data_IF_829237173851
#
_entry.id   IF_829237173851
#
_cell.length_a   1.000
_cell.length_b   1.000
_cell.length_c   1.000
_cell.angle_alpha   90.00
_cell.angle_beta   90.00
_cell.angle_gamma   90.00
#
_symmetry.space_group_name_H-M   'P 1'
#
loop_
_entity.id
_entity.type
_entity.pdbx_description
1 polymer ?
#
# COMPACT_ATOMS: atom_id res chain seq x y z
N UNK A 1 19.92 -19.33 -3.11
CA UNK A 1 20.13 -19.96 -2.27
C UNK A 1 21.32 -18.69 -1.51
N UNK A 2 22.55 -18.89 -2.39
CA UNK A 2 23.39 -18.02 -2.31
C UNK A 2 23.41 -16.63 -1.39
N UNK A 3 22.89 -15.76 -2.14
CA UNK A 3 22.50 -14.56 -1.94
C UNK A 3 22.10 -14.49 -0.67
N UNK A 4 20.71 -15.63 -0.81
CA UNK A 4 19.91 -15.63 1.12
C UNK A 4 20.95 -15.88 1.88
N UNK A 5 21.94 -16.50 1.87
CA UNK A 5 22.49 -17.12 2.57
C UNK A 5 23.52 -16.14 3.10
N UNK A 6 24.07 -15.60 1.95
CA UNK A 6 24.91 -13.90 2.34
C UNK A 6 24.13 -13.22 3.09
N UNK A 7 23.08 -12.61 2.61
CA UNK A 7 22.53 -11.20 3.29
C UNK A 7 22.15 -11.96 4.72
N UNK A 8 22.10 -13.00 4.88
CA UNK A 8 21.28 -13.63 6.29
C UNK A 8 22.38 -13.41 7.49
N UNK A 9 23.58 -13.99 6.79
CA UNK A 9 24.74 -14.07 7.61
C UNK A 9 24.87 -12.93 7.91
N UNK A 10 25.57 -11.62 6.91
CA UNK A 10 25.37 -10.34 7.12
C UNK A 10 24.87 -9.48 7.66
N UNK A 11 23.38 -9.92 8.14
CA UNK A 11 22.42 -9.35 8.53
C UNK A 11 22.26 -9.40 9.98
N UNK A 12 23.17 -11.17 10.36
CA UNK A 12 23.13 -11.14 11.96
C UNK A 12 24.42 -10.72 12.41
N UNK A 13 25.37 -10.90 11.24
CA UNK A 13 26.82 -10.02 12.33
C UNK A 13 26.47 -8.20 12.12
N UNK A 14 25.78 -7.46 11.32
CA UNK A 14 25.73 -6.15 11.16
C UNK A 14 24.87 -6.03 12.44
N UNK A 15 23.72 -6.49 12.85
CA UNK A 15 23.03 -6.77 13.86
C UNK A 15 24.20 -6.71 15.42
N UNK A 16 24.57 -7.96 15.27
CA UNK A 16 25.53 -8.11 16.48
C UNK A 16 26.55 -7.21 16.73
N UNK A 17 26.66 -6.50 15.58
CA UNK A 17 28.00 -5.22 15.77
C UNK A 17 27.37 -3.77 16.05
N UNK A 18 26.19 -4.12 16.56
CA UNK A 18 25.43 -2.57 16.88
C UNK A 18 25.64 -2.54 18.44
N UNK A 19 26.20 -3.24 19.00
CA UNK A 19 26.95 -3.26 20.45
C UNK A 19 28.29 -2.73 20.72
N UNK A 20 28.87 -2.55 19.44
CA UNK A 20 30.17 -2.00 19.35
C UNK A 20 29.95 -0.87 18.96
N UNK A 21 28.64 -0.42 18.27
CA UNK A 21 28.58 0.89 17.57
C UNK A 21 28.58 1.23 16.12
N UNK A 22 29.33 0.03 15.91
CA UNK A 22 29.81 -0.05 13.92
C UNK A 22 28.65 -0.72 12.96
N UNK A 23 27.93 -1.42 14.04
CA UNK A 23 26.66 -1.83 12.98
C UNK A 23 25.49 -0.79 12.98
N UNK A 24 25.42 0.07 13.56
CA UNK A 24 23.98 1.37 13.43
C UNK A 24 24.62 1.92 12.01
N UNK A 25 25.87 1.90 11.35
CA UNK A 25 25.59 2.33 9.89
C UNK A 25 25.89 1.21 9.20
N UNK A 26 26.51 -0.04 9.38
CA UNK A 26 26.15 -1.46 8.35
C UNK A 26 24.34 -1.88 8.42
N UNK A 27 24.12 -1.73 9.23
CA UNK A 27 22.43 -2.39 9.62
C UNK A 27 21.43 -1.68 8.33
N UNK A 28 21.76 -0.43 8.18
CA UNK A 28 20.74 0.09 7.33
C UNK A 28 20.93 -0.56 6.32
N UNK A 29 21.95 -0.55 5.53
CA UNK A 29 22.66 -0.82 4.22
C UNK A 29 22.24 -2.12 3.88
N UNK A 30 22.87 -3.49 4.95
CA UNK A 30 22.41 -4.39 4.81
C UNK A 30 20.73 -4.84 4.95
N UNK A 31 20.23 -4.19 5.45
CA UNK A 31 18.63 -4.60 5.55
C UNK A 31 17.88 -4.04 4.67
N UNK A 32 18.72 -2.90 3.76
CA UNK A 32 18.04 -2.32 3.14
C UNK A 32 18.42 -3.43 1.52
N UNK A 33 19.59 -4.09 1.77
CA UNK A 33 19.70 -4.92 0.62
C UNK A 33 18.65 -6.44 0.97
N UNK A 34 18.72 -6.46 2.28
CA UNK A 34 17.64 -7.42 2.57
C UNK A 34 15.99 -7.27 1.50
N UNK A 35 15.71 -6.24 2.27
CA UNK A 35 14.33 -5.19 1.34
C UNK A 35 14.35 -5.38 -0.39
N UNK A 36 15.76 -5.15 -0.77
CA UNK A 36 15.54 -4.99 -2.05
C UNK A 36 15.45 -6.54 -2.98
N UNK A 37 16.34 -7.50 -2.25
CA UNK A 37 15.96 -8.90 -2.29
C UNK A 37 15.14 -9.50 -2.51
N UNK A 38 14.39 -9.60 -1.25
CA UNK A 38 12.61 -9.60 -0.98
C UNK A 38 11.71 -8.68 -2.06
N UNK A 39 11.77 -7.97 -2.00
CA UNK A 39 10.89 -7.03 -3.21
C UNK A 39 11.54 -7.65 -5.08
N UNK A 40 12.11 -7.98 -5.15
CA UNK A 40 12.73 -8.91 -6.79
C UNK A 40 12.18 -10.61 -6.79
N UNK A 41 11.98 -10.90 -5.01
CA UNK A 41 11.38 -12.30 -5.34
C UNK A 41 9.85 -12.12 -5.26
N UNK A 42 9.36 -10.81 -4.45
CA UNK A 42 7.65 -10.64 -5.36
C UNK A 42 7.23 -10.27 -6.46
N UNK A 43 8.61 -9.59 -6.78
CA UNK A 43 8.29 -9.29 -8.47
C UNK A 43 8.31 -10.24 -9.01
N UNK A 44 9.19 -11.68 -9.42
CA UNK A 44 9.45 -12.81 -9.33
C UNK A 44 7.97 -13.86 -9.62
N UNK A 45 7.63 -13.74 -7.96
CA UNK A 45 6.36 -14.32 -7.45
C UNK A 45 4.95 -14.18 -8.13
N UNK A 46 4.60 -12.49 -8.83
CA UNK A 46 3.82 -12.44 -9.90
C UNK A 46 4.20 -12.55 -11.39
N UNK A 47 4.99 -12.41 -11.72
CA UNK A 47 5.55 -12.67 -13.06
C UNK A 47 5.61 -14.00 -13.73
N UNK A 48 6.02 -14.55 -12.57
CA UNK A 48 5.79 -16.24 -13.14
C UNK A 48 5.12 -17.14 -12.78
N UNK A 49 4.08 -16.65 -11.43
CA UNK A 49 3.28 -17.36 -11.02
C UNK A 49 1.67 -16.96 -11.01
N UNK A 50 2.04 -15.88 -10.67
CA UNK A 50 0.44 -14.39 -10.40
C UNK A 50 0.39 -14.57 -9.41
N UNK A 51 1.43 -15.27 -7.84
CA UNK A 51 1.00 -14.98 -6.91
C UNK A 51 1.80 -13.22 -6.39
N UNK A 52 0.49 -12.60 -6.02
CA UNK A 52 0.60 -11.38 -5.07
C UNK A 52 1.30 -11.60 -4.14
N UNK A 53 2.44 -11.12 -3.67
CA UNK A 53 2.89 -10.84 -2.11
C UNK A 53 2.82 -9.25 -2.22
N UNK A 54 2.19 -8.81 -1.18
CA UNK A 54 2.06 -7.19 -0.64
C UNK A 54 2.77 -6.69 0.09
N UNK A 55 3.96 -5.35 -0.37
CA UNK A 55 4.74 -4.59 0.30
C UNK A 55 4.51 -4.26 1.61
N UNK A 56 4.72 -4.62 3.06
CA UNK A 56 4.57 -4.22 4.09
C UNK A 56 5.24 -3.04 4.78
N UNK A 57 6.42 -2.62 3.60
CA UNK A 57 7.63 -1.39 4.58
C UNK A 57 6.59 -0.26 4.95
N UNK A 58 6.66 0.31 6.30
CA UNK A 58 6.90 1.66 6.56
C UNK A 58 7.34 2.58 6.11
N UNK A 59 6.40 3.33 5.63
CA UNK A 59 7.89 4.58 4.98
C UNK A 59 8.80 5.34 6.02
N UNK A 60 9.65 6.08 5.53
CA UNK A 60 10.44 6.70 6.26
C UNK A 60 9.74 7.83 7.06
N UNK A 61 10.20 8.77 8.07
CA UNK A 61 9.72 10.16 8.22
C UNK A 61 10.65 11.11 7.38
N UNK A 62 9.76 11.98 6.77
CA UNK A 62 10.36 12.88 5.75
C UNK A 62 11.40 13.94 6.67
N UNK A 63 11.43 13.86 7.84
CA UNK A 63 12.14 14.59 8.90
C UNK A 63 13.22 14.23 9.64
N UNK A 64 13.89 13.01 8.80
CA UNK A 64 15.16 11.95 9.34
C UNK A 64 16.29 13.38 9.55
N UNK A 65 16.96 13.45 10.88
CA UNK A 65 17.98 14.21 11.17
C UNK A 65 19.23 13.51 10.71
N UNK A 66 19.85 14.59 9.79
CA UNK A 66 21.25 14.72 9.79
C UNK A 66 22.43 14.19 10.48
N UNK A 67 23.63 13.41 9.76
CA UNK A 67 24.68 13.02 10.98
C UNK A 67 24.30 11.57 11.52
N UNK A 68 25.17 11.55 12.63
CA UNK A 68 25.46 10.52 13.15
C UNK A 68 24.07 9.36 14.12
N UNK A 69 22.86 10.57 14.79
CA UNK A 69 21.78 10.74 14.97
C UNK A 69 21.16 10.59 14.10
N UNK A 70 20.50 11.02 13.25
CA UNK A 70 19.82 10.25 12.14
C UNK A 70 20.16 8.98 11.73
N UNK A 71 21.39 8.34 11.68
CA UNK A 71 21.47 6.81 11.34
C UNK A 71 21.12 6.17 12.24
N UNK A 72 21.47 6.46 13.73
CA UNK A 72 20.70 5.84 14.73
C UNK A 72 19.28 5.37 14.70
N UNK A 73 18.80 6.66 14.34
CA UNK A 73 16.98 6.62 14.37
C UNK A 73 16.77 5.81 13.14
N UNK A 74 17.06 6.16 11.62
CA UNK A 74 17.02 5.40 10.60
C UNK A 74 17.26 3.50 10.75
N UNK A 75 18.13 3.37 12.10
CA UNK A 75 18.53 1.75 12.16
C UNK A 75 17.72 1.26 13.39
N UNK A 76 17.27 2.40 14.06
CA UNK A 76 15.96 1.92 15.11
C UNK A 76 14.70 1.46 14.28
N UNK A 77 14.22 2.86 13.60
CA UNK A 77 13.41 2.85 12.70
C UNK A 77 12.92 0.98 11.81
N UNK A 78 14.03 0.58 11.25
CA UNK A 78 13.92 -0.26 10.18
C UNK A 78 14.30 -1.79 11.33
N UNK A 79 14.85 -1.39 12.60
CA UNK A 79 14.49 -2.69 13.49
C UNK A 79 13.41 -2.77 13.88
N UNK A 80 12.53 -1.47 14.11
CA UNK A 80 11.01 -2.09 14.85
C UNK A 80 10.24 -2.51 13.95
N UNK A 81 10.45 -2.16 12.59
CA UNK A 81 9.59 -2.48 11.37
C UNK A 81 9.38 -4.31 11.68
N UNK A 82 8.11 -4.78 12.22
CA UNK A 82 7.68 -5.94 11.77
C UNK A 82 8.31 -6.68 10.30
N UNK A 83 8.29 -6.11 9.64
CA UNK A 83 8.30 -6.18 8.03
C UNK A 83 10.02 -6.98 7.85
N UNK A 84 10.59 -5.98 8.66
CA UNK A 84 12.10 -6.84 8.93
C UNK A 84 12.70 -8.05 8.88
N UNK A 85 11.71 -7.87 10.12
CA UNK A 85 11.59 -9.40 11.07
C UNK A 85 11.43 -10.53 10.22
N UNK A 86 10.25 -10.61 9.51
CA UNK A 86 9.62 -11.18 8.55
C UNK A 86 10.39 -11.95 7.25
N UNK A 87 11.32 -11.06 7.17
CA UNK A 87 12.25 -11.07 5.25
C UNK A 87 13.17 -11.95 6.40
N UNK A 88 13.78 -11.24 7.48
CA UNK A 88 15.15 -12.19 8.07
C UNK A 88 14.75 -13.78 8.16
N UNK A 89 13.27 -14.18 8.84
CA UNK A 89 12.67 -15.29 8.71
C UNK A 89 12.89 -16.37 7.43
N UNK A 90 11.87 -15.31 6.62
CA UNK A 90 11.77 -15.79 5.12
C UNK A 90 13.29 -15.86 4.41
N UNK A 91 14.28 -15.50 4.73
CA UNK A 91 15.60 -15.98 4.27
C UNK A 91 15.94 -17.41 5.15
N UNK A 92 15.95 -17.44 5.95
CA UNK A 92 16.12 -19.27 6.50
C UNK A 92 15.11 -20.02 5.61
N UNK A 93 13.85 -19.54 5.60
CA UNK A 93 13.01 -20.18 5.06
C UNK A 93 13.69 -20.57 3.44
N UNK A 94 13.79 -19.46 2.62
CA UNK A 94 14.10 -19.58 1.20
C UNK A 94 15.48 -20.13 1.02
N UNK A 95 16.58 -20.24 2.05
CA UNK A 95 17.55 -21.44 2.39
C UNK A 95 17.91 -22.52 1.90
N UNK A 96 16.22 -23.15 2.65
CA UNK A 96 16.47 -24.59 2.65
C UNK A 96 15.36 -24.71 1.58
N UNK A 97 14.26 -24.32 1.58
CA UNK A 97 13.09 -24.73 0.67
C UNK A 97 13.53 -23.93 -0.48
N UNK A 98 14.16 -22.91 -0.81
CA UNK A 98 14.79 -22.76 -2.17
C UNK A 98 15.80 -23.55 -2.66
N UNK A 99 16.97 -23.91 -1.40
CA UNK A 99 17.47 -25.12 -2.34
C UNK A 99 17.41 -26.22 -2.49
N UNK A 100 16.04 -27.10 -1.69
CA UNK A 100 15.55 -28.07 -2.34
C UNK A 100 14.64 -27.93 -3.06
N UNK A 101 14.29 -27.10 -3.76
CA UNK A 101 13.49 -26.75 -5.41
C UNK A 101 14.25 -26.78 -6.56
N UNK A 102 15.32 -25.44 -5.92
CA UNK A 102 16.37 -25.53 -7.17
C UNK A 102 16.92 -27.32 -7.29
N UNK A 103 17.44 -28.20 -6.16
CA UNK A 103 18.01 -29.09 -6.29
C UNK A 103 17.22 -30.14 -6.64
N UNK A 104 15.55 -30.33 -6.45
CA UNK A 104 14.67 -31.09 -7.64
C UNK A 104 14.71 -30.52 -8.36
N UNK A 105 14.58 -29.01 -9.18
CA UNK A 105 14.44 -28.92 -10.59
C UNK A 105 15.47 -29.38 -11.24
N UNK A 106 16.82 -29.18 -10.62
CA UNK A 106 18.34 -29.65 -11.72
C UNK A 106 18.24 -31.46 -11.32
N UNK A 107 17.84 -32.06 -10.82
CA UNK A 107 18.04 -33.19 -10.44
C UNK A 107 17.03 -33.81 -11.72
N UNK A 108 15.86 -33.16 -11.74
CA UNK A 108 15.20 -33.59 -13.12
C UNK A 108 14.84 -33.22 -14.22
N UNK A 109 16.05 -32.30 -14.45
CA UNK A 109 16.58 -31.74 -16.09
C UNK A 109 18.00 -32.47 -16.35
N UNK A 110 18.52 -32.59 -15.02
CA UNK A 110 20.26 -33.31 -15.61
C UNK A 110 20.13 -34.77 -15.18
N UNK A 111 19.21 -35.41 -14.62
CA UNK A 111 19.60 -36.76 -14.31
C UNK A 111 18.92 -37.32 -16.12
N UNK A 112 17.55 -36.97 -16.52
CA UNK A 112 17.28 -37.52 -17.76
C UNK A 112 18.28 -37.53 -18.46
N UNK A 113 19.61 -36.42 -19.16
CA UNK A 113 20.45 -36.77 -20.08
C UNK A 113 21.61 -37.66 -19.28
N UNK A 114 21.50 -38.11 -18.34
CA UNK A 114 22.14 -39.57 -18.27
C UNK A 114 21.65 -40.55 -18.97
N UNK A 115 20.55 -40.82 -19.03
CA UNK A 115 19.59 -42.06 -19.87
C UNK A 115 20.09 -41.77 -21.72
N UNK A 116 20.13 -40.50 -22.30
CA UNK A 116 20.77 -40.40 -23.65
C UNK A 116 22.14 -40.90 -23.78
N UNK A 117 23.38 -40.20 -22.49
CA UNK A 117 24.95 -40.78 -22.61
C UNK A 117 24.84 -42.46 -22.38
N UNK A 118 23.66 -43.12 -21.89
CA UNK A 118 23.83 -43.77 -21.89
C UNK A 118 23.14 -45.30 -22.88
N UNK A 119 22.37 -44.62 -24.04
CA UNK A 119 21.72 -45.00 -25.13
C UNK A 119 23.13 -44.87 -25.88
N UNK A 120 23.60 -43.84 -26.09
CA UNK A 120 25.24 -43.17 -26.77
C UNK A 120 26.27 -44.55 -26.29
N UNK A 121 26.20 -45.58 -25.19
CA UNK A 121 26.83 -46.83 -24.61
C UNK A 121 27.45 -46.81 -23.79
N UNK A 122 27.72 -45.40 -23.03
CA UNK A 122 28.43 -45.50 -21.54
C UNK A 122 28.26 -46.42 -20.93
N UNK A 123 27.50 -47.14 -20.81
CA UNK A 123 27.19 -48.54 -19.98
C UNK A 123 28.07 -49.80 -20.66
N UNK A 124 28.93 -49.42 -21.53
CA UNK A 124 29.71 -50.50 -21.97
C UNK A 124 31.40 -50.48 -21.22
N UNK A 125 31.18 -49.01 -20.66
CA UNK A 125 32.42 -49.18 -19.35
C UNK A 125 32.15 -49.94 -18.04
N UNK A 126 31.01 -50.46 -18.09
CA UNK A 126 30.74 -50.72 -16.88
C UNK A 126 30.65 -52.46 -17.05
N UNK A 127 31.48 -53.38 -16.78
CA UNK A 127 31.80 -54.70 -17.38
C UNK A 127 30.87 -55.83 -16.33
N UNK A 128 31.33 -55.29 -14.68
CA UNK A 128 31.19 -56.31 -13.55
C UNK A 128 29.76 -56.19 -13.49
N UNK A 129 29.16 -54.94 -13.36
CA UNK A 129 27.51 -55.15 -12.64
C UNK A 129 26.72 -54.02 -13.84
N UNK A 130 25.58 -54.65 -13.79
CA UNK A 130 24.67 -53.70 -15.28
C UNK A 130 24.44 -52.45 -14.55
N UNK A 131 24.91 -51.28 -15.28
CA UNK A 131 24.23 -49.97 -14.52
C UNK A 131 22.61 -49.90 -14.73
N UNK A 132 22.14 -49.07 -13.21
CA UNK A 132 20.92 -49.32 -13.00
C UNK A 132 20.80 -47.42 -12.93
N UNK A 133 19.80 -47.54 -13.94
CA UNK A 133 19.15 -46.04 -14.43
C UNK A 133 17.24 -45.90 -13.66
N UNK A 134 17.61 -46.04 -12.48
CA UNK A 134 16.44 -45.44 -11.73
C UNK A 134 15.92 -46.97 -11.10
N UNK A 135 15.07 -47.66 -12.06
CA UNK A 135 14.98 -48.93 -12.02
C UNK A 135 15.29 -50.01 -13.29
N UNK A 136 15.79 -49.61 -14.43
CA UNK A 136 16.19 -50.35 -15.41
C UNK A 136 17.56 -50.82 -15.41
N UNK A 137 17.84 -51.67 -15.15
CA UNK A 137 19.00 -52.36 -15.14
C UNK A 137 19.93 -52.18 -16.83
N UNK A 138 20.91 -51.55 -16.87
CA UNK A 138 21.25 -50.81 -18.25
C UNK A 138 22.65 -52.37 -18.50
N UNK A 139 22.40 -53.16 -19.54
CA UNK A 139 23.17 -54.21 -19.52
C UNK A 139 23.32 -54.71 -21.19
N UNK A 140 22.53 -54.13 -22.03
CA UNK A 140 22.12 -54.22 -23.40
C UNK A 140 22.24 -53.30 -23.89
N UNK A 141 22.10 -53.12 -25.36
CA UNK A 141 21.33 -51.51 -26.12
C UNK A 141 19.65 -51.73 -26.18
N UNK A 142 19.38 -52.99 -26.05
CA UNK A 142 17.79 -52.57 -25.72
C UNK A 142 17.59 -52.07 -24.66
N UNK A 143 17.83 -52.40 -23.38
CA UNK A 143 17.88 -51.91 -21.59
C UNK A 143 18.60 -50.28 -21.64
N UNK A 144 19.73 -49.85 -22.50
CA UNK A 144 20.10 -48.56 -23.05
C UNK A 144 19.02 -47.28 -23.45
N UNK A 145 18.42 -47.80 -24.26
CA UNK A 145 17.00 -47.52 -25.00
C UNK A 145 16.20 -47.84 -24.04
N UNK A 146 15.43 -48.26 -23.07
CA UNK A 146 14.17 -47.96 -22.56
C UNK A 146 15.02 -47.26 -21.79
N UNK A 147 16.28 -47.16 -21.09
CA UNK A 147 16.82 -45.82 -19.67
C UNK A 147 16.61 -44.67 -20.94
N UNK A 148 17.06 -44.75 -22.19
CA UNK A 148 16.50 -43.36 -22.91
C UNK A 148 15.07 -42.57 -22.75
N UNK A 149 14.26 -44.03 -22.92
CA UNK A 149 12.70 -43.39 -22.85
C UNK A 149 12.22 -42.98 -21.44
N UNK A 150 12.91 -43.60 -20.39
CA UNK A 150 12.60 -43.38 -19.11
C UNK A 150 13.38 -41.78 -18.78
N UNK A 151 14.14 -42.03 -19.39
CA UNK A 151 14.93 -39.88 -19.53
C UNK A 151 13.93 -39.11 -19.59
N UNK A 152 13.34 -39.27 -21.31
CA UNK A 152 12.35 -38.78 -22.36
C UNK A 152 11.36 -38.14 -21.48
N UNK A 153 10.69 -39.28 -20.50
CA UNK A 153 9.23 -39.15 -20.13
C UNK A 153 9.64 -38.27 -18.75
N UNK A 154 10.63 -38.80 -17.61
CA UNK A 154 11.15 -37.99 -16.56
C UNK A 154 11.54 -36.44 -16.82
N UNK A 155 12.02 -36.26 -18.23
CA UNK A 155 12.35 -34.48 -18.62
C UNK A 155 10.58 -33.95 -18.84
N UNK A 156 10.14 -34.76 -19.52
CA UNK A 156 8.81 -34.06 -19.92
C UNK A 156 8.13 -34.09 -18.35
N UNK A 157 8.22 -34.96 -17.43
CA UNK A 157 7.42 -34.55 -16.16
C UNK A 157 7.96 -33.25 -15.12
N UNK A 158 9.54 -33.55 -15.71
CA UNK A 158 9.94 -31.96 -15.12
C UNK A 158 9.48 -30.86 -15.25
N UNK A 159 9.26 -30.70 -16.54
CA UNK A 159 8.83 -29.50 -17.40
C UNK A 159 7.57 -29.23 -17.05
N UNK A 160 6.69 -29.76 -16.90
CA UNK A 160 5.02 -30.17 -16.73
C UNK A 160 5.26 -29.80 -14.59
N UNK A 161 6.06 -30.37 -13.95
CA UNK A 161 6.21 -30.51 -12.69
C UNK A 161 6.41 -29.15 -12.64
N UNK A 162 7.56 -28.01 -13.19
CA UNK A 162 8.10 -26.81 -12.88
C UNK A 162 7.20 -25.99 -12.55
N UNK A 163 6.03 -26.05 -13.34
CA UNK A 163 5.00 -24.45 -13.20
C UNK A 163 4.54 -24.52 -11.94
N UNK A 164 4.16 -26.10 -11.18
CA UNK A 164 3.06 -25.99 -10.02
C UNK A 164 4.03 -25.96 -8.62
N UNK A 165 5.72 -26.47 -8.92
CA UNK A 165 6.58 -26.24 -7.93
C UNK A 165 7.17 -25.57 -7.53
N UNK A 166 6.94 -24.22 -8.67
CA UNK A 166 7.31 -22.51 -8.19
C UNK A 166 6.28 -22.20 -7.61
N UNK A 167 4.76 -22.25 -8.30
CA UNK A 167 3.97 -21.96 -7.56
C UNK A 167 3.56 -22.03 -6.16
N UNK A 168 3.88 -23.42 -5.59
CA UNK A 168 4.10 -23.68 -4.64
C UNK A 168 4.84 -23.46 -3.63
N UNK A 169 6.52 -22.53 -4.32
CA UNK A 169 7.22 -22.26 -3.42
C UNK A 169 6.86 -20.65 -2.87
N UNK A 170 6.76 -19.66 -4.30
CA UNK A 170 5.48 -18.33 -4.16
C UNK A 170 4.86 -18.35 -3.03
N UNK A 171 3.64 -19.24 -2.82
CA UNK A 171 2.56 -19.67 -1.86
C UNK A 171 3.30 -19.71 -0.60
N UNK A 172 4.05 -20.27 -0.30
CA UNK A 172 5.14 -20.73 0.80
C UNK A 172 5.69 -19.27 1.34
N UNK A 173 6.15 -19.26 0.40
CA UNK A 173 6.72 -17.80 0.49
C UNK A 173 5.57 -16.66 0.66
N UNK A 174 5.12 -16.55 0.26
CA UNK A 174 3.64 -15.68 0.51
C UNK A 174 3.27 -15.71 2.07
N UNK A 175 3.28 -16.98 2.49
CA UNK A 175 2.84 -17.07 4.35
C UNK A 175 3.60 -16.84 5.27
N UNK A 176 5.14 -16.57 4.51
CA UNK A 176 6.02 -15.73 5.55
C UNK A 176 6.16 -14.33 5.13
N UNK A 177 5.90 -13.96 4.17
CA UNK A 177 6.40 -12.77 3.61
C UNK A 177 4.83 -11.83 3.45
N UNK A 178 3.90 -12.05 3.82
CA UNK A 178 2.34 -11.72 4.19
C UNK A 178 2.44 -11.12 5.33
N UNK A 179 1.77 -9.53 5.20
CA UNK A 179 2.05 -9.12 6.71
C UNK A 179 0.29 -9.96 7.80
N UNK A 180 0.48 -9.73 8.69
CA UNK A 180 -0.37 -10.41 9.64
C UNK A 180 -1.90 -9.41 9.74
N UNK A 181 -3.03 -10.15 10.33
CA UNK A 181 -3.93 -9.43 10.22
C UNK A 181 -3.78 -8.41 11.35
N UNK A 182 -3.28 -8.14 12.45
CA UNK A 182 -3.20 -7.30 13.00
C UNK A 182 -2.36 -5.94 12.24
N UNK A 183 -1.35 -6.45 11.65
CA UNK A 183 -0.73 -5.26 10.93
C UNK A 183 -0.93 -5.15 9.92
N UNK A 184 -2.19 -5.30 9.06
CA UNK A 184 -3.23 -5.11 8.18
C UNK A 184 -4.05 -3.61 8.90
N UNK A 185 -5.05 -4.73 10.23
CA UNK A 185 -5.62 -3.80 11.10
C UNK A 185 -4.58 -1.87 11.26
N UNK A 186 -3.80 -2.25 11.99
CA UNK A 186 -3.02 -1.45 12.60
C UNK A 186 -2.79 -0.24 11.11
N UNK A 187 -1.90 -0.61 10.14
CA UNK A 187 -2.16 -0.08 9.18
C UNK A 187 -3.58 0.95 8.64
N UNK A 188 -4.44 0.23 8.82
CA UNK A 188 -6.26 0.69 8.43
C UNK A 188 -6.31 1.48 9.46
N UNK A 189 -6.13 1.41 10.58
CA UNK A 189 -6.19 2.84 11.70
C UNK A 189 -5.28 3.96 11.57
N UNK A 190 -4.27 3.86 11.39
CA UNK A 190 -3.44 4.62 11.05
C UNK A 190 -3.77 5.55 9.78
N UNK A 191 -4.51 4.97 8.26
CA UNK A 191 -4.61 5.75 7.18
C UNK A 191 -6.00 6.40 8.01
N UNK A 192 -6.84 5.75 8.66
CA UNK A 192 -7.99 6.17 9.08
C UNK A 192 -7.85 7.43 10.03
N UNK A 193 -6.76 7.66 10.76
CA UNK A 193 -6.48 8.62 11.57
C UNK A 193 -5.76 9.55 11.17
N UNK A 194 -4.65 9.23 9.81
CA UNK A 194 -4.25 10.59 9.10
C UNK A 194 -5.38 11.46 8.66
N UNK A 195 -6.19 10.01 7.66
CA UNK A 195 -7.56 11.04 6.92
C UNK A 195 -8.42 11.90 8.00
N UNK A 196 -8.41 11.53 9.49
CA UNK A 196 -9.28 12.20 10.39
C UNK A 196 -9.04 13.47 10.62
N UNK A 197 -7.68 13.33 10.69
CA UNK A 197 -6.70 14.85 11.14
C UNK A 197 -6.74 15.52 10.35
N UNK A 198 -6.65 15.57 8.84
CA UNK A 198 -6.38 16.13 7.64
C UNK A 198 -8.01 16.63 7.24
N UNK A 199 -8.98 15.72 7.17
CA UNK A 199 -10.32 16.63 7.55
C UNK A 199 -10.83 17.55 8.60
N UNK A 200 -10.32 17.02 9.79
CA UNK A 200 -10.09 17.87 10.59
C UNK A 200 -9.18 19.34 10.62
N UNK A 201 -8.19 19.37 9.89
CA UNK A 201 -7.68 20.47 10.09
C UNK A 201 -8.06 21.28 8.44
N UNK A 202 -8.53 21.00 8.02
CA UNK A 202 -9.54 21.55 6.56
C UNK A 202 -10.77 21.87 7.36
N UNK A 203 -11.70 21.72 7.95
CA UNK A 203 -12.88 22.12 8.37
C UNK A 203 -12.78 23.22 9.77
N UNK A 204 -11.36 23.37 10.38
CA UNK A 204 -10.44 24.22 11.23
C UNK A 204 -10.50 25.35 10.46
N UNK A 205 -9.28 25.40 9.23
CA UNK A 205 -9.24 26.23 8.26
C UNK A 205 -10.27 27.12 7.78
N UNK A 206 -11.61 26.36 7.30
CA UNK A 206 -12.72 26.94 6.76
C UNK A 206 -13.41 27.67 7.46
N UNK A 207 -13.48 27.07 8.92
CA UNK A 207 -14.24 27.83 10.13
C UNK A 207 -13.95 29.13 10.31
N UNK A 208 -12.09 29.52 10.39
CA UNK A 208 -11.43 30.48 10.64
C UNK A 208 -11.63 31.55 9.42
N UNK A 209 -12.15 30.96 8.34
CA UNK A 209 -12.03 31.73 7.55
C UNK A 209 -13.32 32.44 6.97
N UNK A 210 -14.71 31.43 7.29
CA UNK A 210 -15.99 32.15 7.48
C UNK A 210 -16.15 32.93 8.25
N UNK A 211 -15.29 32.66 10.07
CA UNK A 211 -15.33 33.94 11.35
C UNK A 211 -15.00 35.23 10.40
N UNK A 212 -13.53 35.01 9.79
CA UNK A 212 -12.68 36.30 8.96
C UNK A 212 -13.79 36.90 8.20
N UNK A 213 -14.50 35.99 6.91
CA UNK A 213 -15.71 37.01 6.36
C UNK A 213 -16.60 38.04 6.78
N UNK A 214 -16.96 36.99 7.95
CA UNK A 214 -18.39 37.38 8.37
C UNK A 214 -17.46 38.47 9.78
N UNK A 215 -16.43 38.47 10.31
CA UNK A 215 -15.93 39.94 10.81
C UNK A 215 -15.84 40.56 10.36
N UNK A 216 -15.02 40.58 8.80
CA UNK A 216 -14.88 42.03 8.41
C UNK A 216 -15.85 42.21 7.09
N UNK A 217 -17.23 41.53 6.96
CA UNK A 217 -18.23 41.91 6.56
C UNK A 217 -19.15 42.65 6.97
N UNK A 218 -19.24 42.10 8.92
CA UNK A 218 -19.88 43.49 9.38
C UNK A 218 -18.89 44.55 9.68
N UNK A 219 -17.81 44.66 9.78
CA UNK A 219 -17.29 45.67 10.51
C UNK A 219 -16.95 46.85 8.90
N UNK A 220 -16.95 46.47 7.64
CA UNK A 220 -17.21 47.21 6.49
C UNK A 220 -18.63 47.69 6.46
N UNK A 221 -19.78 47.14 7.31
CA UNK A 221 -21.13 47.64 7.25
C UNK A 221 -21.31 48.32 8.23
N UNK A 222 -20.75 48.28 9.19
CA UNK A 222 -20.91 49.15 10.57
C UNK A 222 -20.25 50.55 10.30
N UNK A 223 -18.92 50.19 9.91
CA UNK A 223 -17.94 52.07 9.45
C UNK A 223 -18.87 52.51 8.35
N UNK A 224 -19.58 51.86 7.20
CA UNK A 224 -20.78 52.49 6.03
C UNK A 224 -21.61 53.07 6.84
N UNK A 225 -22.45 52.57 7.91
CA UNK A 225 -23.37 53.39 8.76
C UNK A 225 -22.66 54.43 9.68
N UNK A 226 -21.97 54.25 10.40
CA UNK A 226 -21.34 55.21 10.88
C UNK A 226 -21.39 56.61 10.09
N UNK A 227 -20.56 56.56 8.93
CA UNK A 227 -19.96 57.72 7.75
C UNK A 227 -21.59 58.24 7.27
N UNK A 228 -22.41 57.40 6.95
CA UNK A 228 -23.98 57.75 6.98
C UNK A 228 -24.75 58.70 7.77
N UNK A 229 -24.44 57.94 9.35
CA UNK A 229 -24.81 58.87 10.39
C UNK A 229 -24.25 60.08 10.63
N UNK A 230 -23.00 60.63 10.50
CA UNK A 230 -22.27 61.55 10.38
C UNK A 230 -22.57 62.71 9.13
N UNK A 231 -22.88 62.17 7.90
CA UNK A 231 -23.45 63.03 7.33
C UNK A 231 -24.85 63.90 6.99
N UNK A 232 -25.65 62.82 7.66
CA UNK A 232 -27.20 63.23 8.14
C UNK A 232 -26.96 64.20 9.61
N UNK A 233 -26.03 63.93 10.64
CA UNK A 233 -25.78 64.71 11.04
C UNK A 233 -25.42 66.29 11.19
N UNK A 234 -24.53 66.39 9.61
CA UNK A 234 -24.07 67.75 9.19
C UNK A 234 -24.74 68.38 8.65
N UNK A 235 -25.89 67.83 7.93
CA UNK A 235 -26.90 67.90 6.79
C UNK A 235 -28.44 68.66 8.33
N UNK A 236 -28.45 68.38 9.46
CA UNK A 236 -29.56 68.76 10.34
C UNK A 236 -29.90 70.05 10.14
N UNK A 237 -28.86 70.77 10.41
CA UNK A 237 -28.55 71.99 10.42
C UNK A 237 -28.89 73.05 9.05
N UNK A 238 -28.05 72.14 8.05
CA UNK A 238 -28.55 73.15 6.42
C UNK A 238 -29.34 73.18 5.94
N UNK A 239 -30.01 71.54 6.18
CA UNK A 239 -30.81 70.97 5.45
C UNK A 239 -31.78 69.86 5.98
N UNK A 240 -32.66 70.27 6.72
CA UNK A 240 -33.34 68.79 7.40
C UNK A 240 -34.42 68.14 6.83
N UNK A 241 -35.00 68.70 5.39
CA UNK A 241 -35.74 67.49 4.49
C UNK A 241 -34.96 66.79 3.84
N UNK A 242 -33.72 67.53 3.36
CA UNK A 242 -32.18 66.39 2.86
C UNK A 242 -31.77 65.06 3.89
N UNK A 243 -32.18 65.62 4.96
CA UNK A 243 -31.57 64.60 6.46
C UNK A 243 -32.54 63.67 6.63
N UNK A 244 -33.72 63.90 6.67
CA UNK A 244 -34.93 63.14 6.63
C UNK A 244 -35.03 62.23 5.81
N UNK A 245 -34.79 62.55 4.47
CA UNK A 245 -34.54 61.38 3.48
C UNK A 245 -33.54 60.24 3.63
N UNK A 246 -32.42 61.30 4.05
CA UNK A 246 -31.34 60.18 4.13
C UNK A 246 -31.46 59.36 5.24
N UNK A 247 -32.12 59.92 6.41
CA UNK A 247 -32.17 58.88 7.84
C UNK A 247 -33.08 57.73 7.04
N UNK A 248 -34.13 57.87 6.37
CA UNK A 248 -34.76 56.73 6.34
C UNK A 248 -34.22 56.18 5.44
N UNK A 249 -33.35 56.18 4.81
CA UNK A 249 -32.91 55.11 4.01
C UNK A 249 -31.75 54.51 4.73
N UNK A 250 -31.18 54.94 5.74
CA UNK A 250 -30.23 54.46 6.28
C UNK A 250 -30.82 53.57 7.06
N UNK A 251 -32.31 53.98 7.59
CA UNK A 251 -33.12 52.92 8.79
C UNK A 251 -32.93 51.43 7.84
N UNK A 252 -34.01 52.00 6.63
CA UNK A 252 -34.29 50.67 5.70
C UNK A 252 -33.53 49.77 5.13
N UNK A 253 -32.08 50.64 5.25
CA UNK A 253 -30.50 49.81 4.60
C UNK A 253 -30.40 48.71 6.07
N UNK A 254 -30.35 49.56 6.98
CA UNK A 254 -29.94 48.53 8.35
C UNK A 254 -30.58 47.88 8.75
N UNK A 255 -32.15 47.95 8.30
CA UNK A 255 -33.16 46.80 8.57
C UNK A 255 -33.11 45.29 7.70
N UNK A 256 -32.81 45.56 6.50
CA UNK A 256 -32.00 44.86 5.70
C UNK A 256 -31.11 44.03 5.74
N UNK A 257 -30.03 44.65 6.66
CA UNK A 257 -28.67 44.07 6.74
C UNK A 257 -29.19 42.99 7.86
N UNK A 258 -30.06 43.32 8.64
CA UNK A 258 -30.51 42.41 9.87
C UNK A 258 -30.86 41.81 9.50
N UNK A 259 -31.63 41.73 8.46
CA UNK A 259 -32.49 40.27 8.06
C UNK A 259 -31.71 39.17 7.17
N UNK A 260 -30.87 40.06 6.38
CA UNK A 260 -29.94 38.98 5.90
C UNK A 260 -29.20 38.12 7.04
N UNK A 261 -28.49 38.71 7.87
CA UNK A 261 -27.75 38.17 9.17
C UNK A 261 -28.79 37.13 9.73
N UNK A 262 -29.93 37.72 10.00
CA UNK A 262 -30.74 36.41 10.54
C UNK A 262 -31.27 35.32 9.41
N UNK A 263 -31.39 35.24 8.28
CA UNK A 263 -31.38 34.34 7.18
C UNK A 263 -30.24 33.35 7.16
N UNK A 264 -28.76 33.68 7.18
CA UNK A 264 -27.67 33.19 7.81
C UNK A 264 -27.85 32.69 8.52
N UNK A 265 -27.64 32.65 9.63
CA UNK A 265 -27.92 32.40 11.33
C UNK A 265 -28.89 30.83 11.28
N UNK A 266 -29.95 31.50 10.70
CA UNK A 266 -30.93 30.44 10.35
C UNK A 266 -30.85 29.19 10.06
N UNK A 267 -30.01 29.25 8.57
CA UNK A 267 -29.89 28.83 7.79
C UNK A 267 -28.13 27.47 8.00
N UNK A 268 -27.53 28.37 8.89
CA UNK A 268 -26.79 27.20 9.60
C UNK A 268 -27.07 26.48 10.52
N UNK A 269 -28.18 26.94 11.90
CA UNK A 269 -28.27 25.94 12.43
C UNK A 269 -29.46 24.87 11.55
N UNK A 270 -30.02 24.54 10.77
CA UNK A 270 -30.51 23.43 9.85
C UNK A 270 -29.80 22.90 9.18
N UNK A 271 -28.84 22.84 9.20
CA UNK A 271 -27.56 22.01 8.22
C UNK A 271 -27.04 21.31 9.14
N UNK A 272 -27.04 21.27 10.35
CA UNK A 272 -25.56 20.40 10.88
C UNK A 272 -26.87 19.11 11.95
N UNK A 273 -28.21 19.14 11.39
CA UNK A 273 -28.86 17.96 11.53
C UNK A 273 -28.55 16.55 10.63
N UNK A 274 -27.63 15.48 11.09
CA UNK A 274 -28.01 14.35 10.03
C UNK A 274 -29.03 14.02 9.90
N UNK A 275 -29.43 14.11 8.77
CA UNK A 275 -30.71 13.50 8.34
C UNK A 275 -30.76 12.36 7.79
N UNK A 276 -29.99 11.44 8.66
CA UNK A 276 -30.49 10.14 7.80
C UNK A 276 -31.32 9.86 6.42
N UNK A 277 -30.69 9.72 5.48
CA UNK A 277 -31.92 9.66 3.99
C UNK A 277 -31.74 7.84 4.48
N UNK A 278 -32.94 7.69 5.09
CA UNK A 278 -33.03 5.74 4.77
C UNK A 278 -33.65 5.83 2.79
N UNK A 279 -32.72 5.34 2.08
CA UNK A 279 -33.18 4.32 1.11
C UNK A 279 -34.37 3.56 0.94
N UNK A 280 -35.36 3.44 1.38
CA UNK A 280 -36.22 2.10 1.23
C UNK A 280 -37.43 2.22 0.80
N UNK A 281 -38.38 1.66 -0.50
CA UNK A 281 -39.71 1.41 -0.98
C UNK A 281 -40.18 2.24 -2.00
N UNK A 282 -39.84 2.05 -3.41
CA UNK A 282 -40.86 0.88 -4.12
C UNK A 282 -42.03 1.07 -4.47
N UNK A 283 -42.46 1.39 -5.23
CA UNK A 283 -43.97 0.21 -6.25
C UNK A 283 -44.98 1.78 -6.44
N UNK A 284 -45.58 1.72 -7.09
CA UNK A 284 -46.41 1.21 -8.62
C UNK A 284 -47.59 2.38 -8.09
N UNK A 285 -48.33 3.20 -9.06
CA UNK A 285 -48.73 3.12 -10.05
C UNK A 285 -48.89 3.36 -11.23
N UNK A 286 -48.90 2.67 -12.15
CA UNK A 286 -48.72 3.93 -13.41
C UNK A 286 -50.42 2.92 -14.04
N UNK A 287 -51.39 3.76 -14.42
CA UNK A 287 -52.79 3.62 -14.87
C UNK A 287 -53.17 4.70 -15.36
N UNK A 288 -53.68 4.67 -16.64
CA UNK A 288 -54.49 5.70 -16.98
C UNK A 288 -54.66 6.11 -18.52
N UNK A 289 -54.65 5.79 -19.35
CA UNK A 289 -54.89 6.14 -20.97
C UNK A 289 -55.63 7.33 -21.64
N UNK A 290 -55.13 7.86 -22.61
CA UNK A 290 -55.82 8.43 -23.66
C UNK A 290 -55.04 8.88 -24.48
N UNK A 291 -55.22 8.72 -25.56
CA UNK A 291 -55.12 9.22 -27.04
C UNK A 291 -56.36 9.06 -27.90
N UNK A 292 -56.90 10.12 -28.87
CA UNK A 292 -56.57 11.46 -29.30
C UNK A 292 -57.81 12.40 -29.60
N UNK A 293 -57.75 13.37 -30.24
CA UNK A 293 -57.59 13.30 -31.71
C UNK A 293 -57.24 14.86 -31.95
N UNK A 294 -56.51 15.13 -33.28
CA UNK A 294 -56.34 15.45 -34.50
C UNK A 294 -55.14 15.17 -35.44
#
# INVERSE_FOLDING_TARGET
MTVSVTLFVLAVISISFILLGIGVFTTPVVLEAVRKHANQRRLWAVTWSDVRIPVPYRPFPKDLRPGVTGQVERTTLMLRDPATWRDLQWLLIDMTVGAVVAFLGAALMIYPVEGLVLAAGLWRVFRDDPYWYGFVPVDSQATAFAALALGIVLFHVGLWASRPLLRLHFSLARTVLAPTRDEELAQRVERLTETRHEAVDTAAAELRRIERDLHDGAQARLVAMGMNLGTIEALIEKDPAQAKKLLAMARESSAEALTELRDLSGASTRRSSPSVVSATRSRRWRCGCRSPPR
#
